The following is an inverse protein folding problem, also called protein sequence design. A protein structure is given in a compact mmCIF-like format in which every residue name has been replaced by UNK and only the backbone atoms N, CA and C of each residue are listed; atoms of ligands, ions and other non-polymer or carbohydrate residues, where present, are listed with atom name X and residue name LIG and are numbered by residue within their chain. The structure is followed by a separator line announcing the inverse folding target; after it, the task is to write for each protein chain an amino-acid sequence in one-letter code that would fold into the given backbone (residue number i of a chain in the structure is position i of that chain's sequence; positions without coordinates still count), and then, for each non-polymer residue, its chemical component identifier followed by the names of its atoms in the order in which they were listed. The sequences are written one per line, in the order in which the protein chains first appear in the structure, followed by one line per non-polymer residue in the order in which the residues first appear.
data_IF_768120699369
#
_entry.id   IF_768120699369
#
_cell.length_a   1.000
_cell.length_b   1.000
_cell.length_c   1.000
_cell.angle_alpha   90.00
_cell.angle_beta   90.00
_cell.angle_gamma   90.00
#
_symmetry.space_group_name_H-M   'P 1'
#
loop_
_entity.id
_entity.type
_entity.pdbx_description
1 polymer ?
#
# COMPACT_ATOMS: atom_id res chain seq x y z
N UNK A 1 10.34 -13.59 -21.92
CA UNK A 1 10.89 -12.88 -20.96
C UNK A 1 9.93 -13.07 -19.55
N UNK A 2 9.71 -14.03 -18.44
CA UNK A 2 9.19 -14.02 -18.01
C UNK A 2 8.70 -12.56 -16.93
N UNK A 3 8.00 -11.97 -17.34
CA UNK A 3 7.74 -11.27 -16.07
C UNK A 3 7.10 -11.94 -14.72
N UNK A 4 8.09 -11.91 -14.12
CA UNK A 4 7.45 -12.43 -12.53
C UNK A 4 6.65 -11.37 -12.26
N UNK A 5 5.19 -12.01 -11.86
CA UNK A 5 3.88 -10.93 -11.95
C UNK A 5 4.35 -10.45 -9.92
N UNK A 6 5.02 -10.75 -9.78
CA UNK A 6 5.33 -10.00 -7.93
C UNK A 6 5.80 -9.01 -7.92
N UNK A 7 5.49 -8.06 -8.73
CA UNK A 7 6.09 -6.23 -8.62
C UNK A 7 5.49 -5.56 -7.25
N UNK A 8 5.93 -6.27 -5.96
CA UNK A 8 5.56 -5.74 -4.43
C UNK A 8 5.99 -4.11 -4.52
N UNK A 9 6.95 -3.72 -5.24
CA UNK A 9 7.81 -2.50 -6.00
C UNK A 9 6.56 -1.54 -6.50
N UNK A 10 5.69 -2.35 -7.37
CA UNK A 10 4.72 -1.10 -8.19
C UNK A 10 3.51 -1.02 -7.43
N UNK A 11 3.14 -2.39 -6.30
CA UNK A 11 2.00 -1.57 -5.61
C UNK A 11 2.07 -1.19 -4.55
N UNK A 12 3.50 -0.99 -4.17
CA UNK A 12 3.91 -0.02 -3.27
C UNK A 12 3.71 1.47 -3.64
N UNK A 13 4.49 1.64 -5.38
CA UNK A 13 4.52 2.61 -5.54
C UNK A 13 3.04 3.28 -6.09
N UNK A 14 2.12 2.24 -6.08
CA UNK A 14 0.07 2.52 -6.55
C UNK A 14 -0.01 3.13 -5.39
N UNK A 15 0.43 2.81 -3.79
CA UNK A 15 -0.11 3.25 -2.78
C UNK A 15 0.44 4.39 -2.47
N UNK A 16 1.88 5.13 -3.17
CA UNK A 16 2.39 6.57 -2.52
C UNK A 16 1.24 7.33 -3.64
N UNK A 17 1.11 6.46 -5.33
CA UNK A 17 0.18 7.78 -5.68
C UNK A 17 -0.97 7.61 -5.06
N UNK A 18 -1.93 6.50 -4.96
CA UNK A 18 -3.04 6.84 -4.13
C UNK A 18 -3.16 7.72 -2.93
N UNK A 19 -2.01 7.60 -2.13
CA UNK A 19 -1.47 8.68 -0.91
C UNK A 19 -1.92 9.95 -1.35
N UNK A 20 -1.01 10.16 -2.30
CA UNK A 20 -0.88 11.62 -3.41
C UNK A 20 -2.31 12.12 -3.79
N UNK A 21 -2.98 11.06 -4.26
CA UNK A 21 -4.69 11.35 -4.89
C UNK A 21 -5.53 12.01 -3.72
N UNK A 22 -5.14 11.93 -2.67
CA UNK A 22 -5.82 11.74 -1.23
C UNK A 22 -6.63 10.46 -1.09
N UNK A 23 -6.51 9.31 -2.33
CA UNK A 23 -7.05 8.08 -2.13
C UNK A 23 -6.45 6.89 -0.61
N UNK A 24 -6.75 7.41 -0.05
CA UNK A 24 -6.27 6.52 1.53
C UNK A 24 -7.05 5.17 1.75
N UNK A 25 -7.91 4.74 1.31
CA UNK A 25 -8.50 3.77 1.46
C UNK A 25 -8.05 2.92 0.46
N UNK A 26 -7.54 3.23 -0.90
CA UNK A 26 -6.65 2.37 -2.31
C UNK A 26 -5.58 2.42 -1.78
N UNK A 27 -4.99 3.14 -1.14
CA UNK A 27 -3.54 3.79 -0.86
C UNK A 27 -3.31 2.45 -0.19
N UNK A 28 -4.05 2.33 1.29
CA UNK A 28 -3.79 1.25 2.28
C UNK A 28 -3.98 -0.52 1.53
N UNK A 29 -4.65 -0.61 0.54
CA UNK A 29 -5.17 -1.68 0.02
C UNK A 29 -3.48 -2.14 -0.66
N UNK A 30 -3.08 -1.00 -1.73
CA UNK A 30 -2.09 -1.44 -2.20
C UNK A 30 -0.82 -1.79 -1.38
N UNK A 31 -0.19 -0.97 -0.26
CA UNK A 31 0.05 -1.19 0.73
C UNK A 31 0.44 -2.71 0.85
N UNK A 32 -0.83 -2.77 1.60
CA UNK A 32 -1.68 -4.19 1.99
C UNK A 32 -1.41 -5.27 1.39
N UNK A 33 -1.65 -5.64 -0.08
CA UNK A 33 -1.52 -6.36 -1.13
C UNK A 33 0.28 -6.37 -1.37
N UNK A 34 1.37 -5.41 -1.15
CA UNK A 34 2.71 -5.31 -1.26
C UNK A 34 3.46 -6.06 -0.59
N UNK A 35 2.88 -6.31 0.93
CA UNK A 35 3.15 -6.90 2.23
C UNK A 35 2.73 -8.17 2.15
N UNK A 36 1.49 -8.91 1.30
CA UNK A 36 1.39 -10.22 0.70
C UNK A 36 2.53 -11.22 0.06
N UNK A 37 3.19 -9.99 -0.58
CA UNK A 37 4.21 -10.67 -1.72
C UNK A 37 5.68 -10.83 -0.49
N UNK A 38 5.63 -9.71 0.14
CA UNK A 38 6.85 -9.05 1.12
C UNK A 38 6.25 -8.86 2.45
N UNK A 39 6.18 -9.63 3.44
CA UNK A 39 5.41 -9.14 4.30
C UNK A 39 6.52 -7.79 5.50
N UNK A 40 7.81 -7.74 5.14
CA UNK A 40 8.92 -7.00 5.68
C UNK A 40 9.11 -6.01 4.77
N UNK A 41 8.42 -5.67 3.79
CA UNK A 41 8.70 -4.49 3.02
C UNK A 41 8.23 -2.88 3.87
N UNK A 42 9.22 -2.44 4.26
CA UNK A 42 9.20 -0.96 4.92
C UNK A 42 8.58 0.08 4.26
N UNK A 43 8.56 0.11 2.89
CA UNK A 43 7.56 1.37 2.07
C UNK A 43 6.56 0.58 2.36
N UNK A 44 5.78 -0.04 2.47
CA UNK A 44 4.36 -0.87 2.75
C UNK A 44 3.96 -0.79 3.60
N UNK A 45 4.86 -1.00 4.55
CA UNK A 45 4.67 -1.10 6.70
C UNK A 45 4.34 0.48 6.70
N UNK A 46 5.36 1.30 6.27
CA UNK A 46 5.31 2.58 6.63
C UNK A 46 4.05 3.20 6.35
N UNK A 47 3.11 2.78 4.59
CA UNK A 47 2.07 3.42 3.98
C UNK A 47 1.37 2.98 4.80
N UNK A 48 0.92 1.54 5.42
CA UNK A 48 -0.03 1.65 6.28
C UNK A 48 -0.02 1.68 7.61
N UNK A 49 0.51 1.89 8.13
CA UNK A 49 0.89 2.55 9.62
C UNK A 49 0.54 3.96 9.56
N UNK A 50 0.75 4.76 8.50
CA UNK A 50 0.12 5.96 8.03
C UNK A 50 -1.20 6.16 7.99
N UNK A 51 -1.74 5.61 7.17
CA UNK A 51 -3.21 5.23 6.45
C UNK A 51 -3.54 4.39 7.35
N UNK A 52 -3.52 3.23 7.98
CA UNK A 52 -4.83 2.86 8.66
C UNK A 52 -5.34 3.53 9.90
N UNK A 53 -4.90 4.73 10.78
CA UNK A 53 -5.95 5.13 11.86
C UNK A 53 -6.92 6.58 11.13
N UNK A 54 -6.34 6.68 9.11
CA UNK A 54 -6.98 7.88 8.99
C UNK A 54 -8.13 7.30 8.02
N UNK A 55 -8.00 5.92 7.73
CA UNK A 55 -9.21 5.44 6.87
C UNK A 55 -10.18 4.35 8.09
N UNK A 56 -9.77 3.77 8.62
CA UNK A 56 -10.85 3.51 10.02
C UNK A 56 -11.03 4.51 10.63
N UNK A 57 -10.64 5.71 11.23
CA UNK A 57 -10.67 6.55 11.95
C UNK A 57 -11.93 7.61 11.59
N UNK A 58 -11.80 7.46 9.93
CA UNK A 58 -13.45 8.26 9.13
C UNK A 58 -14.11 7.21 8.54
N UNK A 59 -14.50 5.74 9.66
CA UNK A 59 -15.54 5.29 9.63
C UNK A 59 -16.30 4.98 10.90
N UNK A 60 -16.18 6.14 11.57
CA UNK A 60 -16.98 6.16 12.84
C UNK A 60 -17.93 6.88 12.58
#
# INVERSE_FOLDING_TARGET
MKREPRHFGALAGLGLIYEELGQQRQALEAFRAALVIHPHYEVALQGVHRLEPRVDGREA
#
